data_IF_584591414696
#
_entry.id   IF_584591414696
#
_cell.length_a   1.000
_cell.length_b   1.000
_cell.length_c   1.000
_cell.angle_alpha   90.00
_cell.angle_beta   90.00
_cell.angle_gamma   90.00
#
_symmetry.space_group_name_H-M   'P 1'
#
loop_
_entity.id
_entity.type
_entity.pdbx_description
1 polymer ?
#
# COMPACT_ATOMS: atom_id res chain seq x y z
N UNK A 1 -18.64 22.34 5.79
CA UNK A 1 -17.77 21.60 5.03
C UNK A 1 -16.26 22.16 6.43
N UNK A 2 -16.25 21.04 7.24
CA UNK A 2 -15.25 20.61 8.45
C UNK A 2 -13.75 20.63 7.31
N UNK A 3 -13.13 21.34 7.13
CA UNK A 3 -11.34 21.61 6.44
C UNK A 3 -10.37 21.27 7.52
N UNK A 4 -11.00 20.67 9.06
CA UNK A 4 -9.63 20.67 9.82
C UNK A 4 -10.00 19.14 10.00
N UNK A 5 -9.03 18.69 8.95
CA UNK A 5 -8.44 17.25 9.05
C UNK A 5 -7.37 17.93 9.59
N UNK A 6 -7.05 16.99 11.04
CA UNK A 6 -5.43 17.43 11.55
C UNK A 6 -4.10 16.57 10.67
N UNK A 7 -3.60 17.61 9.92
CA UNK A 7 -3.00 16.86 8.63
C UNK A 7 -1.68 16.66 9.45
N UNK A 8 -1.36 15.09 8.65
CA UNK A 8 -0.33 14.49 9.60
C UNK A 8 1.18 15.57 9.52
N UNK A 9 1.67 15.20 10.69
CA UNK A 9 3.24 15.97 11.38
C UNK A 9 4.19 15.97 10.47
N UNK A 10 4.19 15.54 8.97
CA UNK A 10 4.78 15.14 8.35
C UNK A 10 5.58 16.28 7.92
N UNK A 11 7.09 16.58 7.58
CA UNK A 11 6.91 17.35 6.55
C UNK A 11 7.47 17.21 5.10
N UNK A 12 7.68 17.66 4.41
CA UNK A 12 8.58 17.23 2.37
C UNK A 12 9.04 16.54 2.87
N UNK A 13 10.61 16.75 3.44
CA UNK A 13 11.79 15.91 3.87
C UNK A 13 11.18 14.43 4.05
N UNK A 14 10.81 14.67 5.29
CA UNK A 14 10.34 13.00 5.89
C UNK A 14 9.04 12.51 4.80
N UNK A 15 8.45 12.74 4.06
CA UNK A 15 7.75 12.81 2.88
C UNK A 15 8.68 12.01 1.96
N UNK A 16 9.88 12.47 1.51
CA UNK A 16 10.45 11.84 0.60
C UNK A 16 11.32 10.71 1.23
N UNK A 17 11.52 10.59 2.78
CA UNK A 17 12.37 9.65 3.41
C UNK A 17 11.39 8.57 3.57
N UNK A 18 9.83 8.82 3.71
CA UNK A 18 8.84 7.69 3.87
C UNK A 18 8.18 7.33 2.60
N UNK A 19 8.28 7.80 1.46
CA UNK A 19 8.30 7.15 0.06
C UNK A 19 9.41 6.32 -0.03
N UNK A 20 10.61 6.91 -0.34
CA UNK A 20 11.65 6.21 -0.51
C UNK A 20 11.91 5.25 0.53
N UNK A 21 11.45 4.90 1.58
CA UNK A 21 11.32 3.21 2.30
C UNK A 21 10.24 2.51 1.84
N UNK A 22 9.05 3.31 1.38
CA UNK A 22 8.05 2.41 0.86
C UNK A 22 8.72 1.90 -0.36
N UNK A 23 9.20 2.51 -1.43
CA UNK A 23 9.29 1.89 -2.44
C UNK A 23 10.27 1.12 -2.43
N UNK A 24 11.70 1.19 -1.41
CA UNK A 24 12.34 0.09 -0.76
C UNK A 24 12.11 -1.16 -0.37
N UNK A 25 11.33 -1.10 0.06
CA UNK A 25 9.80 -2.26 0.94
C UNK A 25 9.77 -3.11 0.22
N UNK A 26 8.73 -2.61 -0.77
CA UNK A 26 8.26 -3.02 -1.80
C UNK A 26 8.77 -3.49 -2.97
N UNK A 27 10.00 -3.13 -3.38
CA UNK A 27 11.28 -3.39 -4.65
C UNK A 27 11.94 -4.78 -3.81
N UNK A 28 12.34 -4.41 -2.24
CA UNK A 28 12.72 -6.05 -1.97
C UNK A 28 11.40 -6.83 -1.84
N UNK A 29 10.43 -6.67 -1.39
CA UNK A 29 8.76 -7.49 -1.44
C UNK A 29 8.89 -8.39 -2.47
N UNK A 30 8.87 -7.67 -3.48
CA UNK A 30 8.41 -8.35 -4.90
C UNK A 30 9.65 -9.30 -5.29
N UNK A 31 10.47 -9.52 -5.16
CA UNK A 31 11.39 -10.74 -5.62
C UNK A 31 11.48 -11.93 -4.60
N UNK A 32 11.51 -11.05 -3.34
CA UNK A 32 11.11 -12.10 -2.14
C UNK A 32 10.03 -13.15 -2.63
N UNK A 33 8.55 -12.28 -2.86
CA UNK A 33 7.61 -13.02 -3.18
C UNK A 33 7.74 -14.03 -4.59
N UNK A 34 9.00 -13.33 -5.58
CA UNK A 34 8.81 -14.80 -6.87
C UNK A 34 9.98 -15.86 -6.20
N UNK A 35 10.45 -15.33 -5.66
CA UNK A 35 11.73 -16.30 -4.60
C UNK A 35 11.15 -17.65 -3.61
N UNK A 36 9.87 -17.18 -3.17
CA UNK A 36 9.15 -18.15 -2.75
C UNK A 36 8.39 -18.94 -4.06
N UNK A 37 7.42 -17.94 -4.32
CA UNK A 37 6.66 -18.80 -5.35
C UNK A 37 7.33 -20.09 -6.25
N UNK A 38 9.05 -19.46 -6.91
CA UNK A 38 10.06 -20.28 -7.22
C UNK A 38 10.02 -21.91 -6.55
N UNK A 39 10.73 -21.14 -4.97
CA UNK A 39 11.04 -22.81 -4.09
C UNK A 39 9.51 -23.35 -3.99
N UNK A 40 8.40 -22.82 -3.52
CA UNK A 40 6.58 -23.76 -3.28
C UNK A 40 6.74 -24.60 -5.26
N UNK A 41 6.87 -24.04 -6.07
CA UNK A 41 6.83 -24.43 -7.25
C UNK A 41 8.01 -25.81 -7.85
N UNK A 42 8.97 -25.69 -6.73
CA UNK A 42 10.13 -26.15 -7.32
C UNK A 42 10.41 -25.81 -9.11
N UNK A 43 10.61 -24.61 -8.83
CA UNK A 43 11.28 -23.97 -10.48
C UNK A 43 12.43 -23.10 -10.40
N UNK A 44 12.89 -23.29 -11.04
CA UNK A 44 14.48 -22.31 -11.46
C UNK A 44 14.42 -20.95 -11.41
N UNK A 45 15.06 -20.14 -10.14
CA UNK A 45 14.95 -18.94 -9.94
C UNK A 45 15.78 -18.65 -11.09
N UNK A 46 15.35 -17.15 -12.00
CA UNK A 46 15.73 -16.32 -12.77
C UNK A 46 16.05 -14.68 -12.64
N UNK A 47 17.32 -14.66 -12.76
CA UNK A 47 17.16 -12.91 -12.33
C UNK A 47 16.36 -11.99 -12.88
N UNK A 48 15.75 -12.58 -14.49
CA UNK A 48 14.39 -11.87 -14.52
C UNK A 48 13.49 -11.86 -13.95
N UNK A 49 13.03 -12.95 -13.41
CA UNK A 49 11.36 -12.79 -12.69
C UNK A 49 12.08 -12.07 -11.17
N UNK A 50 13.02 -12.00 -10.45
CA UNK A 50 13.07 -11.23 -9.60
C UNK A 50 13.25 -9.84 -9.57
N UNK A 51 13.65 -9.69 -11.32
CA UNK A 51 13.57 -7.75 -11.76
C UNK A 51 12.21 -7.69 -11.64
N UNK A 52 11.37 -8.60 -12.40
CA UNK A 52 10.09 -7.98 -12.55
C UNK A 52 8.80 -8.39 -11.13
N UNK A 53 9.80 -8.55 -10.35
CA UNK A 53 9.35 -9.08 -8.62
C UNK A 53 8.74 -7.26 -8.25
N UNK A 54 10.49 -7.23 -8.35
CA UNK A 54 10.90 -5.48 -8.43
C UNK A 54 10.08 -4.72 -8.34
N UNK A 55 10.27 -5.22 -10.05
CA UNK A 55 9.41 -3.59 -10.83
C UNK A 55 7.89 -3.70 -10.44
N UNK A 56 6.94 -4.60 -9.92
CA UNK A 56 5.83 -4.84 -9.91
C UNK A 56 5.88 -3.97 -8.53
N UNK A 57 6.54 -4.49 -7.14
CA UNK A 57 6.56 -3.68 -5.97
C UNK A 57 6.72 -2.06 -5.94
N UNK A 58 7.82 -1.31 -6.87
CA UNK A 58 8.28 -0.20 -7.39
C UNK A 58 7.07 0.22 -7.74
N UNK A 59 6.56 -0.32 -8.57
CA UNK A 59 4.94 0.24 -9.31
C UNK A 59 3.91 0.75 -8.65
N UNK A 60 3.53 -0.21 -7.81
CA UNK A 60 2.91 -0.42 -6.24
C UNK A 60 2.99 1.13 -5.81
N UNK A 61 4.27 1.10 -5.01
CA UNK A 61 4.47 1.68 -4.29
C UNK A 61 4.85 3.44 -4.33
N UNK A 62 5.49 3.52 -5.93
CA UNK A 62 5.72 4.37 -6.46
C UNK A 62 4.42 5.58 -6.90
N UNK A 63 3.50 4.76 -7.47
CA UNK A 63 2.00 5.62 -7.21
C UNK A 63 1.39 6.16 -6.60
N UNK A 64 1.30 5.16 -5.26
CA UNK A 64 1.09 5.83 -3.89
C UNK A 64 1.52 6.88 -3.71
N UNK A 65 3.26 6.86 -3.28
CA UNK A 65 3.54 8.16 -3.06
C UNK A 65 3.80 8.88 -4.50
N UNK A 66 3.54 8.90 -5.41
CA UNK A 66 2.92 9.82 -6.28
C UNK A 66 1.79 10.46 -6.08
N UNK A 67 0.24 10.10 -5.82
CA UNK A 67 -0.38 10.40 -5.62
C UNK A 67 -0.58 10.82 -4.49
N UNK A 68 -0.29 10.83 -3.15
CA UNK A 68 -0.02 11.32 -2.20
C UNK A 68 0.81 12.41 -2.45
N UNK A 69 1.83 12.68 -3.11
CA UNK A 69 2.47 13.79 -3.00
C UNK A 69 1.71 14.89 -3.64
N UNK A 70 0.85 14.63 -5.31
CA UNK A 70 0.08 15.44 -5.78
C UNK A 70 -1.02 15.81 -4.54
N UNK A 71 -1.54 14.94 -3.92
CA UNK A 71 -2.35 16.01 -2.65
C UNK A 71 -2.01 16.96 -2.17
N UNK A 72 -0.84 17.23 -1.95
CA UNK A 72 0.16 18.21 -1.45
C UNK A 72 -0.37 19.77 -2.76
N UNK A 73 -0.71 19.27 -3.89
CA UNK A 73 -0.38 20.23 -4.93
C UNK A 73 -2.19 20.90 -5.02
N UNK A 74 -3.52 20.43 -3.94
CA UNK A 74 -4.59 21.35 -4.12
C UNK A 74 -5.18 21.08 -5.54
N UNK A 75 -5.23 19.83 -6.14
CA UNK A 75 -6.08 19.55 -7.45
C UNK A 75 -7.07 20.04 -7.47
N UNK A 76 -7.45 20.29 -8.72
CA UNK A 76 -9.23 19.78 -9.06
C UNK A 76 -9.82 18.80 -8.16
N UNK A 77 -11.33 18.72 -7.43
CA UNK A 77 -12.01 17.84 -7.39
C UNK A 77 -11.68 16.26 -8.52
N UNK A 78 -12.32 16.96 -9.77
CA UNK A 78 -11.51 15.47 -10.71
C UNK A 78 -10.80 14.99 -10.94
N UNK A 79 -9.57 15.82 -10.69
CA UNK A 79 -8.79 15.24 -11.14
C UNK A 79 -7.81 14.70 -9.84
N UNK A 80 -8.52 14.65 -8.45
CA UNK A 80 -8.55 14.35 -7.61
C UNK A 80 -9.15 12.63 -7.61
N UNK A 81 -10.23 12.85 -8.16
CA UNK A 81 -11.09 11.32 -7.79
C UNK A 81 -10.48 10.18 -8.29
N UNK A 82 -9.74 10.76 -9.89
CA UNK A 82 -8.87 9.95 -10.72
C UNK A 82 -7.67 9.81 -10.45
N UNK A 83 -6.73 10.04 -9.45
CA UNK A 83 -5.54 9.65 -8.80
C UNK A 83 -5.77 8.94 -7.32
N UNK A 84 -6.95 8.95 -7.14
CA UNK A 84 -7.52 8.00 -6.06
C UNK A 84 -7.91 6.97 -6.64
N UNK A 85 -8.50 7.00 -7.84
CA UNK A 85 -9.16 5.67 -8.40
C UNK A 85 -7.96 4.97 -9.15
N UNK A 86 -6.56 5.62 -9.66
CA UNK A 86 -5.71 4.83 -10.03
C UNK A 86 -4.50 4.42 -7.99
N UNK A 87 -4.34 4.99 -7.36
CA UNK A 87 -4.14 4.76 -5.83
C UNK A 87 -4.51 3.51 -5.35
N UNK A 88 -6.28 3.05 -5.45
CA UNK A 88 -7.10 1.70 -4.87
C UNK A 88 -6.32 0.56 -5.49
N UNK A 89 -7.20 -0.38 -4.71
CA UNK A 89 -6.63 -1.45 -5.18
C UNK A 89 -7.04 -2.06 -6.52
N UNK A 90 -7.91 -1.66 -6.70
CA UNK A 90 -8.33 -1.84 -7.76
C UNK A 90 -7.56 -1.37 -8.97
N UNK A 91 -7.06 0.00 -8.85
CA UNK A 91 -6.04 0.56 -10.19
C UNK A 91 -4.51 0.08 -10.33
N UNK A 92 -4.30 -0.46 -9.02
CA UNK A 92 -2.89 -0.87 -8.71
C UNK A 92 -3.18 -2.22 -9.35
N UNK A 93 -3.71 -2.99 -8.66
CA UNK A 93 -4.16 -4.81 -9.26
C UNK A 93 -4.17 -4.63 -10.97
N UNK A 94 -4.63 -3.77 -11.37
CA UNK A 94 -4.79 -3.85 -12.99
C UNK A 94 -3.77 -3.36 -13.48
N UNK A 95 -3.16 -2.11 -13.37
CA UNK A 95 -2.48 -1.26 -13.30
C UNK A 95 -0.41 -2.34 -13.63
N UNK A 96 -0.44 -3.31 -12.44
CA UNK A 96 0.43 -4.28 -11.97
C UNK A 96 0.24 -5.28 -12.96
N UNK A 97 -0.57 -5.92 -13.01
CA UNK A 97 -0.88 -6.98 -13.66
C UNK A 97 -0.93 -6.68 -15.78
N UNK A 98 -1.18 -5.32 -15.77
CA UNK A 98 -0.96 -4.79 -17.01
C UNK A 98 0.63 -4.91 -17.68
N UNK A 99 1.15 -3.98 -16.53
CA UNK A 99 2.38 -4.09 -16.62
C UNK A 99 3.46 -5.30 -17.01
N UNK A 100 3.02 -6.09 -15.69
CA UNK A 100 3.74 -7.48 -15.28
C UNK A 100 3.31 -8.63 -16.88
N UNK A 101 2.51 -8.86 -17.47
CA UNK A 101 2.27 -9.37 -18.53
C UNK A 101 2.40 -8.69 -19.74
N UNK A 102 2.25 -7.17 -19.98
CA UNK A 102 3.12 -6.46 -21.43
C UNK A 102 4.22 -7.22 -21.41
N UNK A 103 4.96 -7.21 -20.00
CA UNK A 103 6.55 -7.54 -20.10
C UNK A 103 7.10 -8.81 -20.20
N UNK A 104 6.16 -10.02 -19.58
CA UNK A 104 6.44 -11.55 -20.00
C UNK A 104 5.69 -11.76 -21.44
N UNK A 105 4.33 -11.17 -21.87
CA UNK A 105 3.74 -11.76 -22.73
C UNK A 105 3.67 -10.88 -23.86
N UNK A 106 4.05 -9.61 -23.93
CA UNK A 106 4.38 -8.83 -25.03
C UNK A 106 2.65 -8.56 -25.36
N UNK A 107 1.71 -8.87 -24.04
CA UNK A 107 0.70 -8.15 -24.37
C UNK A 107 0.10 -8.03 -23.22
N UNK A 108 -1.53 -7.56 -23.21
CA UNK A 108 -2.49 -7.81 -21.83
C UNK A 108 -3.70 -8.70 -21.82
N UNK A 109 -4.03 -9.37 -21.81
CA UNK A 109 -4.48 -10.86 -21.80
C UNK A 109 -5.94 -9.76 -20.86
N UNK A 110 -6.93 -9.64 -21.52
CA UNK A 110 -8.25 -9.36 -20.82
C UNK A 110 -8.45 -10.12 -19.68
N UNK A 111 -8.41 -11.57 -19.76
CA UNK A 111 -8.52 -12.54 -18.48
C UNK A 111 -7.38 -11.98 -17.38
N UNK A 112 -6.44 -11.77 -17.64
CA UNK A 112 -5.34 -11.31 -16.26
C UNK A 112 -5.68 -10.47 -15.76
N UNK A 113 -6.52 -8.92 -16.47
CA UNK A 113 -7.06 -7.96 -15.85
C UNK A 113 -8.66 -8.47 -14.88
N UNK A 114 -9.18 -9.30 -15.23
CA UNK A 114 -10.46 -9.64 -14.51
C UNK A 114 -9.93 -10.26 -13.93
N UNK A 115 -8.84 -11.06 -13.56
CA UNK A 115 -8.21 -11.83 -12.45
C UNK A 115 -7.32 -10.87 -11.77
N UNK A 116 -7.26 -9.52 -11.90
CA UNK A 116 -6.69 -8.84 -10.64
C UNK A 116 -7.62 -7.60 -10.22
N UNK A 117 -9.02 -8.01 -10.66
CA UNK A 117 -9.97 -6.89 -10.27
C UNK A 117 -10.72 -7.53 -9.89
N UNK A 118 -10.61 -8.98 -9.55
CA UNK A 118 -11.42 -9.88 -8.61
C UNK A 118 -10.21 -9.97 -7.31
N UNK A 119 -9.32 -9.96 -7.69
CA UNK A 119 -8.17 -10.16 -6.78
C UNK A 119 -8.22 -8.81 -5.60
N UNK A 120 -8.39 -7.73 -6.28
CA UNK A 120 -8.20 -6.60 -5.13
C UNK A 120 -9.07 -6.05 -4.42
N UNK A 121 -10.44 -7.18 -4.53
CA UNK A 121 -10.88 -7.23 -3.21
C UNK A 121 -10.82 -7.65 -1.62
N UNK A 122 -10.41 -9.16 -1.92
CA UNK A 122 -8.96 -8.89 -0.61
C UNK A 122 -7.95 -8.10 -0.17
N UNK A 123 -7.08 -7.74 -1.90
CA UNK A 123 -6.52 -6.88 -1.23
C UNK A 123 -6.56 -5.62 -0.87
N UNK A 124 -8.17 -4.99 -0.68
CA UNK A 124 -8.31 -3.22 -0.39
C UNK A 124 -8.08 -2.86 0.72
N UNK A 125 -7.31 -3.90 1.62
CA UNK A 125 -6.56 -3.53 3.04
C UNK A 125 -4.81 -3.39 2.95
N UNK A 126 -4.89 -3.52 1.95
CA UNK A 126 -2.58 -3.61 1.52
C UNK A 126 -2.68 -2.60 1.05
N UNK A 127 -3.13 -1.27 0.26
CA UNK A 127 -2.96 -0.14 -0.60
C UNK A 127 -2.81 1.11 0.91
N UNK A 128 -3.34 0.94 1.59
CA UNK A 128 -2.90 1.55 2.83
C UNK A 128 -1.39 2.08 2.71
N UNK A 129 -1.01 3.41 2.14
CA UNK A 129 0.47 4.14 2.07
C UNK A 129 1.05 3.97 3.37
N UNK A 130 2.43 4.21 3.43
CA UNK A 130 2.87 4.53 5.15
C UNK A 130 2.63 5.43 5.53
N UNK A 131 2.00 6.65 4.47
CA UNK A 131 1.49 7.67 5.23
C UNK A 131 0.80 7.32 6.52
N UNK A 132 -0.44 7.08 5.45
CA UNK A 132 -1.32 6.76 6.85
C UNK A 132 -0.94 5.66 7.98
N UNK A 133 -0.05 4.61 7.60
CA UNK A 133 0.61 3.60 8.62
C UNK A 133 1.36 4.36 9.68
N UNK A 134 2.50 5.89 9.38
CA UNK A 134 2.69 6.65 9.94
C UNK A 134 1.86 7.87 11.24
N UNK A 135 0.85 8.39 10.12
CA UNK A 135 -0.55 9.55 10.49
C UNK A 135 -1.47 9.61 11.76
N UNK A 136 -1.64 8.51 11.76
CA UNK A 136 -2.84 8.19 12.36
C UNK A 136 -4.27 7.17 12.33
N UNK A 137 -4.91 6.31 13.56
CA UNK A 137 -6.16 5.96 13.24
C UNK A 137 -6.07 4.42 12.64
N UNK A 138 -5.86 3.68 12.14
CA UNK A 138 -5.49 2.42 11.39
C UNK A 138 -4.20 1.43 11.46
N UNK A 139 -2.82 2.46 11.38
CA UNK A 139 -2.00 1.76 10.70
C UNK A 139 -0.88 1.40 11.60
N UNK A 140 -0.70 0.53 12.30
CA UNK A 140 0.59 -0.09 13.27
C UNK A 140 0.33 -1.40 14.62
N UNK A 141 -1.07 -1.54 14.15
CA UNK A 141 -1.28 -2.66 15.39
C UNK A 141 -1.22 -4.42 15.23
N UNK A 142 -0.24 -4.70 14.96
CA UNK A 142 0.11 -5.90 14.76
C UNK A 142 -0.62 -6.99 14.51
N UNK A 143 -2.12 -7.09 14.87
CA UNK A 143 -3.11 -7.58 14.70
C UNK A 143 -4.03 -7.20 13.64
N UNK A 144 -3.86 -5.75 13.07
CA UNK A 144 -4.20 -5.50 11.66
C UNK A 144 -3.36 -6.19 10.41
N UNK A 145 -2.03 -6.16 10.69
CA UNK A 145 -1.02 -6.80 9.41
C UNK A 145 -1.02 -8.26 9.52
N UNK A 146 -0.67 -8.94 10.35
CA UNK A 146 -1.70 -10.30 10.42
C UNK A 146 -2.91 -10.88 9.76
N UNK A 147 -4.11 -9.55 9.79
CA UNK A 147 -5.34 -10.17 8.83
C UNK A 147 -4.94 -9.31 6.91
N UNK A 148 -4.13 -8.66 7.15
CA UNK A 148 -3.31 -7.93 5.55
C UNK A 148 -2.52 -9.13 4.99
N UNK A 149 -1.37 -9.81 6.03
CA UNK A 149 -0.61 -10.99 5.21
C UNK A 149 -1.87 -11.83 5.24
N UNK A 150 -2.86 -12.25 5.39
CA UNK A 150 -3.94 -13.48 5.26
C UNK A 150 -4.92 -13.28 4.16
N UNK A 151 -5.68 -11.74 3.93
CA UNK A 151 -5.69 -11.07 2.96
C UNK A 151 -4.49 -11.12 1.58
N UNK A 152 -3.41 -10.53 1.48
CA UNK A 152 -2.62 -10.99 0.53
C UNK A 152 -2.22 -12.46 0.24
N UNK A 153 -2.21 -13.41 0.65
CA UNK A 153 -2.48 -14.39 0.41
C UNK A 153 -3.71 -15.04 0.07
N UNK A 154 -4.85 -14.63 0.35
CA UNK A 154 -6.15 -14.73 -0.31
C UNK A 154 -6.11 -13.97 -1.38
N UNK A 155 -5.59 -12.73 -1.75
CA UNK A 155 -5.21 -12.27 -3.50
C UNK A 155 -4.44 -12.58 -3.93
N UNK A 156 -3.19 -13.22 -3.86
CA UNK A 156 -2.90 -14.22 -4.82
C UNK A 156 -3.41 -15.63 -5.07
N UNK A 157 -3.96 -16.42 -3.89
CA UNK A 157 -5.07 -17.72 -4.36
C UNK A 157 -5.88 -16.78 -5.36
N UNK A 158 -7.05 -15.78 -5.24
CA UNK A 158 -7.54 -15.50 -6.02
C UNK A 158 -7.92 -14.89 -7.18
N UNK A 159 -6.37 -14.35 -7.54
CA UNK A 159 -5.97 -14.19 -8.68
C UNK A 159 -5.75 -15.53 -9.44
N UNK A 160 -4.98 -16.40 -8.95
CA UNK A 160 -4.67 -17.52 -9.81
C UNK A 160 -5.83 -18.08 -9.97
N UNK A 161 -6.88 -18.41 -9.72
CA UNK A 161 -7.97 -19.35 -9.54
C UNK A 161 -8.64 -18.55 -10.56
N UNK A 162 -9.20 -17.32 -10.22
CA UNK A 162 -9.53 -16.37 -11.73
C UNK A 162 -8.62 -16.60 -13.38
N UNK A 163 -7.37 -16.35 -13.01
CA UNK A 163 -6.89 -16.43 -14.11
C UNK A 163 -6.70 -17.88 -14.80
N UNK A 164 -7.23 -19.06 -14.05
CA UNK A 164 -7.35 -19.86 -14.22
C UNK A 164 -8.80 -20.33 -14.68
N UNK A 165 -9.62 -19.80 -14.20
CA UNK A 165 -11.22 -19.74 -14.83
C UNK A 165 -11.32 -18.85 -16.23
N UNK A 166 -10.31 -17.76 -16.90
CA UNK A 166 -10.29 -17.24 -17.55
C UNK A 166 -8.97 -18.07 -18.78
N UNK A 167 -9.15 -19.10 -18.43
CA UNK A 167 -8.04 -19.70 -19.63
C UNK A 167 -7.08 -19.75 -19.30
N UNK A 168 -6.27 -18.86 -18.40
CA UNK A 168 -4.61 -18.79 -18.21
C UNK A 168 -4.27 -19.47 -16.57
N UNK A 169 -3.64 -20.72 -16.90
CA UNK A 169 -2.81 -21.34 -15.79
C UNK A 169 -1.34 -20.78 -15.85
N UNK A 170 -1.14 -19.89 -15.07
CA UNK A 170 -0.11 -18.99 -14.45
C UNK A 170 0.71 -20.09 -13.50
N UNK A 171 0.46 -20.35 -12.00
CA UNK A 171 0.88 -21.15 -11.40
C UNK A 171 -0.32 -21.95 -10.27
N UNK A 172 0.19 -22.66 -9.95
CA UNK A 172 -1.09 -23.64 -8.57
C UNK A 172 -1.28 -22.78 -7.46
N UNK A 173 -2.53 -22.69 -7.24
CA UNK A 173 -3.29 -21.87 -6.03
C UNK A 173 -2.24 -21.33 -4.77
N UNK A 174 -1.79 -22.36 -4.25
CA UNK A 174 -0.65 -22.77 -3.14
C UNK A 174 0.32 -21.86 -3.52
N UNK A 175 1.35 -21.69 -4.05
CA UNK A 175 1.81 -21.21 -5.30
C UNK A 175 2.05 -19.68 -4.93
N UNK A 176 0.97 -19.38 -5.62
CA UNK A 176 0.12 -17.82 -5.46
C UNK A 176 -0.05 -17.45 -4.46
N UNK A 177 -1.12 -18.33 -3.28
CA UNK A 177 -0.84 -17.87 -1.72
C UNK A 177 0.25 -17.32 -1.31
N UNK A 178 0.83 -18.76 -1.44
CA UNK A 178 2.41 -18.42 -0.94
C UNK A 178 3.19 -16.95 -0.87
N UNK A 179 2.97 -16.63 -2.52
CA UNK A 179 3.83 -15.48 -2.84
C UNK A 179 3.45 -14.33 -2.11
N UNK A 180 2.02 -14.28 -2.34
CA UNK A 180 1.01 -13.16 -1.92
C UNK A 180 1.28 -12.99 0.37
N UNK A 181 1.54 -14.15 0.54
CA UNK A 181 1.59 -14.30 2.37
C UNK A 181 3.29 -13.63 1.94
N UNK A 182 4.10 -14.16 1.72
CA UNK A 182 5.42 -13.54 2.01
C UNK A 182 5.23 -11.79 1.53
N UNK A 183 4.63 -11.70 0.10
CA UNK A 183 4.64 -10.26 0.10
C UNK A 183 4.09 -8.72 1.53
N UNK A 184 2.82 -9.75 1.46
CA UNK A 184 2.33 -9.28 2.93
C UNK A 184 3.19 -9.25 3.81
N UNK A 185 3.89 -10.27 4.43
CA UNK A 185 4.85 -10.08 5.44
C UNK A 185 5.72 -9.05 5.68
N UNK A 186 6.30 -8.67 4.44
CA UNK A 186 7.40 -8.05 4.59
C UNK A 186 6.95 -6.49 4.55
N UNK A 187 6.14 -6.53 3.97
CA UNK A 187 4.70 -4.80 3.24
C UNK A 187 4.53 -4.48 4.61
N UNK A 188 4.05 -5.35 5.53
CA UNK A 188 3.18 -5.54 6.60
C UNK A 188 4.24 -5.22 8.18
N UNK A 189 5.35 -5.76 7.72
CA UNK A 189 6.27 -5.49 9.01
C UNK A 189 7.29 -4.25 9.18
N UNK A 190 7.16 -3.65 7.75
CA UNK A 190 7.41 -2.03 7.48
C UNK A 190 6.77 -1.50 8.01
N UNK A 191 5.23 -1.56 7.92
CA UNK A 191 4.05 -1.10 7.88
C UNK A 191 4.14 -0.71 9.80
N UNK A 192 4.35 -2.00 10.25
CA UNK A 192 4.17 -2.44 11.37
C UNK A 192 5.00 -1.43 12.36
N UNK A 193 6.80 -1.78 11.40
CA UNK A 193 7.70 -0.80 12.46
C UNK A 193 7.43 0.78 12.68
N UNK A 194 7.12 1.42 11.14
CA UNK A 194 6.60 2.41 11.17
C UNK A 194 5.80 3.13 12.10
N UNK A 195 4.54 2.48 12.11
CA UNK A 195 3.13 2.62 12.88
C UNK A 195 3.53 2.55 14.39
N UNK A 196 4.85 1.30 15.05
CA UNK A 196 4.85 1.58 16.18
C UNK A 196 5.41 2.99 16.41
N UNK A 197 6.57 3.41 15.64
CA UNK A 197 7.29 4.44 15.45
C UNK A 197 6.56 5.66 15.63
N UNK A 198 5.59 5.83 15.07
CA UNK A 198 4.83 7.11 14.54
C UNK A 198 3.51 6.92 16.22
N UNK A 199 3.01 5.66 16.82
CA UNK A 199 2.48 5.56 17.92
C UNK A 199 3.00 6.65 18.93
N UNK A 200 4.54 6.61 18.93
CA UNK A 200 5.05 8.16 19.66
C UNK A 200 4.45 9.46 19.31
N UNK A 201 3.30 9.43 19.26
CA UNK A 201 2.88 11.01 18.73
C UNK A 201 1.96 11.52 19.84
N UNK A 202 3.03 12.70 20.57
CA UNK A 202 2.02 13.44 21.08
C UNK A 202 1.64 14.82 21.44
N UNK A 203 0.06 14.52 21.38
CA UNK A 203 -0.50 15.70 21.02
C UNK A 203 -0.96 16.38 22.23
N UNK A 204 -0.46 17.92 22.49
CA UNK A 204 -0.81 18.88 23.32
C UNK A 204 -1.65 20.26 22.73
N UNK A 205 -2.91 19.93 23.70
CA UNK A 205 -4.05 21.04 23.21
C UNK A 205 -3.93 22.24 24.45
N UNK A 206 -3.79 23.25 24.26
CA UNK A 206 -3.61 24.34 25.16
C UNK A 206 -4.93 25.47 24.52
N UNK A 207 -5.64 25.94 24.95
CA UNK A 207 -6.88 27.33 24.68
C UNK A 207 -7.02 26.97 23.20
N UNK A 208 -7.27 25.85 22.24
CA UNK A 208 -7.29 25.57 20.89
C UNK A 208 -6.71 25.43 20.17
N UNK A 209 -5.28 26.01 20.68
CA UNK A 209 -4.29 25.22 19.91
C UNK A 209 -3.43 24.21 20.23
N UNK A 210 -3.21 23.42 19.22
CA UNK A 210 -2.99 22.04 18.85
C UNK A 210 -1.73 22.09 18.61
N UNK A 211 -0.57 21.07 19.25
CA UNK A 211 0.75 20.66 18.89
C UNK A 211 0.31 19.45 18.93
N UNK A 212 0.45 18.55 17.04
CA UNK A 212 1.04 17.12 17.19
C UNK A 212 2.32 17.16 16.93
N UNK A 213 2.96 16.13 17.66
CA UNK A 213 4.50 15.90 17.54
C UNK A 213 5.06 14.12 17.43
N UNK A 214 5.30 14.21 16.68
CA UNK A 214 6.31 12.36 16.43
C UNK A 214 7.41 12.68 16.09
N UNK A 215 7.80 11.52 16.35
CA UNK A 215 9.26 11.46 15.60
C UNK A 215 9.50 11.70 14.55
N UNK A 216 8.37 11.83 13.60
CA UNK A 216 8.15 12.19 12.09
C UNK A 216 7.66 13.98 11.97
N UNK A 217 7.67 15.10 12.84
CA UNK A 217 8.02 16.21 13.08
C UNK A 217 6.81 16.66 14.18
N UNK A 218 6.48 17.90 13.68
CA UNK A 218 5.34 18.77 14.42
C UNK A 218 4.56 19.26 13.93
N UNK A 219 3.21 19.22 13.58
CA UNK A 219 2.09 20.01 13.11
C UNK A 219 1.45 21.15 14.66
N UNK A 220 0.77 22.35 14.05
CA UNK A 220 0.29 22.63 14.86
C UNK A 220 -0.84 23.56 14.44
N UNK A 221 -2.19 23.54 15.10
CA UNK A 221 -3.62 24.14 13.90
C UNK A 221 -4.27 24.61 15.23
N UNK A 222 -4.98 25.64 14.95
CA UNK A 222 -6.03 25.74 15.96
C UNK A 222 -7.76 25.76 15.71
N UNK A 223 -7.90 24.96 16.54
CA UNK A 223 -9.77 24.60 16.34
C UNK A 223 -10.52 25.71 16.64
N UNK A 224 -10.83 26.03 16.36
CA UNK A 224 -11.87 27.23 16.60
C UNK A 224 -13.61 26.47 17.30
N UNK A 225 -13.55 25.97 17.37
CA UNK A 225 -14.50 24.83 18.16
C UNK A 225 -14.36 24.43 19.27
N UNK A 226 -12.79 25.21 19.65
CA UNK A 226 -11.98 24.28 21.11
C UNK A 226 -12.99 24.58 22.53
N UNK A 227 -13.85 25.85 22.43
CA UNK A 227 -14.94 26.32 23.57
C UNK A 227 -16.10 25.33 23.58
N UNK A 228 -16.70 24.68 22.64
CA UNK A 228 -17.78 23.93 22.42
C UNK A 228 -17.78 22.43 23.15
N UNK A 229 -16.55 21.93 23.05
CA UNK A 229 -15.92 20.64 23.19
C UNK A 229 -15.53 20.58 24.81
N UNK A 230 -15.71 21.53 25.50
CA UNK A 230 -15.15 22.18 27.04
C UNK A 230 -16.29 21.54 28.22
N UNK A 231 -17.21 21.48 27.64
CA UNK A 231 -18.39 21.48 28.44
C UNK A 231 -19.16 19.75 28.12
N UNK A 232 -18.39 19.39 28.95
CA UNK A 232 -18.81 17.84 29.43
C UNK A 232 -17.81 17.71 30.74
#
# INVERSE_FOLDING_TARGET
MDTDRPLPAINVWQFFALAALDIAANAAAGPAAVATAVHVSGGVLTARALQLGALGGVTKSGVLAFVEFIAYAGIPTPAWMLLILLASSFGICVLVTAEISNLVLGETPSGLLIAAIVAAIPLGGECIGIYQSAGGLTGGKPQTQVFIMGLDALGGYVFARMAHNEGHDICAYNVAAAAGAVYGAITGFFHTVIGCMAGFTHTTSTNGHYVTSNIFGTTSGYDENWQRNSVW
#
